data_IF_682001339014
#
_entry.id   IF_682001339014
#
_cell.length_a   1.000
_cell.length_b   1.000
_cell.length_c   1.000
_cell.angle_alpha   90.00
_cell.angle_beta   90.00
_cell.angle_gamma   90.00
#
_symmetry.space_group_name_H-M   'P 1'
#
loop_
_entity.id
_entity.type
_entity.pdbx_description
1 polymer ?
#
# COMPACT_ATOMS: atom_id res chain seq x y z
N UNK A 1 0.07 17.33 -21.37
CA UNK A 1 0.58 16.59 -20.44
C UNK A 1 -0.46 15.40 -20.22
N UNK A 2 -1.14 13.99 -20.69
CA UNK A 2 -2.20 13.36 -19.91
C UNK A 2 -1.27 13.18 -18.72
N UNK A 3 -2.03 13.05 -17.55
CA UNK A 3 -1.63 12.23 -16.41
C UNK A 3 -1.99 10.86 -16.41
N UNK A 4 -1.42 10.15 -16.26
CA UNK A 4 -2.41 8.98 -16.32
C UNK A 4 -3.17 9.12 -15.12
N UNK A 5 -4.45 8.92 -15.61
CA UNK A 5 -5.71 8.59 -14.22
C UNK A 5 -4.76 7.26 -13.41
N UNK A 6 -4.38 7.56 -11.82
CA UNK A 6 -4.37 6.85 -11.21
C UNK A 6 -5.52 5.97 -10.62
N UNK A 7 -5.34 4.67 -11.56
CA UNK A 7 -6.23 3.82 -11.01
C UNK A 7 -6.30 3.06 -9.74
N UNK A 8 -7.14 3.64 -9.14
CA UNK A 8 -7.48 2.97 -8.06
C UNK A 8 -7.95 1.71 -7.90
N UNK A 9 -7.04 0.45 -7.32
CA UNK A 9 -7.24 -0.43 -6.81
C UNK A 9 -8.70 -0.88 -6.35
N UNK A 10 -9.08 -2.16 -7.01
CA UNK A 10 -10.68 -2.27 -6.46
C UNK A 10 -10.31 -3.27 -5.65
N UNK A 11 -11.42 -3.95 -4.69
CA UNK A 11 -11.40 -5.31 -3.91
C UNK A 11 -11.07 -6.29 -4.41
N UNK A 12 -11.45 -6.19 -5.61
CA UNK A 12 -10.81 -7.36 -6.72
C UNK A 12 -9.73 -7.88 -7.02
N UNK A 13 -8.93 -6.63 -6.98
CA UNK A 13 -7.47 -6.45 -7.38
C UNK A 13 -6.91 -7.01 -6.18
N UNK A 14 -7.69 -6.77 -4.94
CA UNK A 14 -6.77 -6.68 -3.82
C UNK A 14 -6.87 -8.55 -3.62
N UNK A 15 -8.51 -8.82 -4.03
CA UNK A 15 -8.48 -10.05 -3.37
C UNK A 15 -7.40 -11.09 -4.31
N UNK A 16 -7.28 -10.70 -5.43
CA UNK A 16 -6.45 -11.86 -6.10
C UNK A 16 -4.97 -11.36 -6.58
N UNK A 17 -4.70 -10.18 -5.49
CA UNK A 17 -2.74 -9.94 -5.36
C UNK A 17 -2.55 -11.33 -4.81
N UNK A 18 -0.62 -11.25 -4.97
CA UNK A 18 -0.53 -11.92 -4.07
C UNK A 18 0.10 -11.90 -2.69
N UNK A 19 0.02 -12.50 -1.83
CA UNK A 19 0.31 -12.47 -0.25
C UNK A 19 1.56 -11.37 0.39
N UNK A 20 2.55 -11.71 -0.78
CA UNK A 20 3.63 -10.84 -0.96
C UNK A 20 4.09 -9.86 -2.58
N UNK A 21 4.24 -8.74 -1.71
CA UNK A 21 3.84 -7.75 -2.76
C UNK A 21 5.08 -6.84 -3.22
N UNK A 22 5.90 -6.91 -4.67
CA UNK A 22 7.19 -6.17 -5.07
C UNK A 22 6.58 -4.76 -4.54
N UNK A 23 7.73 -3.59 -4.50
CA UNK A 23 7.09 -2.42 -3.80
C UNK A 23 6.38 -1.71 -5.13
N UNK A 24 6.33 -2.48 -6.15
CA UNK A 24 5.63 -1.36 -7.61
C UNK A 24 4.16 -2.54 -7.65
N UNK A 25 3.79 -2.95 -7.18
CA UNK A 25 2.19 -4.26 -6.99
C UNK A 25 1.91 -3.64 -5.72
N UNK A 26 2.86 -3.13 -4.49
CA UNK A 26 2.03 -2.52 -3.38
C UNK A 26 1.65 -1.29 -3.85
N UNK A 27 2.57 -0.19 -4.63
CA UNK A 27 2.15 1.25 -5.01
C UNK A 27 1.24 1.06 -6.11
N UNK A 28 1.12 -0.06 -6.80
CA UNK A 28 -0.22 -0.09 -7.89
C UNK A 28 -1.51 -0.18 -6.90
N UNK A 29 -1.45 -0.94 -5.89
CA UNK A 29 -2.27 -1.60 -5.13
C UNK A 29 -2.66 -0.40 -3.82
N UNK A 30 -1.95 0.09 -3.10
CA UNK A 30 -2.24 1.30 -2.30
C UNK A 30 -2.48 2.43 -2.77
N UNK A 31 -2.03 3.01 -4.05
CA UNK A 31 -2.01 4.39 -4.56
C UNK A 31 -1.09 5.34 -4.07
N UNK A 32 -0.24 4.67 -2.89
CA UNK A 32 0.98 5.67 -2.72
C UNK A 32 1.92 5.43 -3.65
N UNK A 33 2.78 6.40 -3.64
CA UNK A 33 4.02 6.34 -4.77
C UNK A 33 5.44 5.32 -3.75
N UNK A 34 6.37 4.97 -4.66
CA UNK A 34 7.00 4.33 -4.56
C UNK A 34 7.93 4.82 -3.05
N UNK A 35 8.46 5.92 -3.23
CA UNK A 35 8.68 7.01 -2.24
C UNK A 35 8.43 6.42 -0.85
N UNK A 36 6.90 7.19 -0.77
CA UNK A 36 6.24 6.97 0.33
C UNK A 36 6.10 5.63 0.79
N UNK A 37 6.00 4.76 -0.30
CA UNK A 37 6.12 3.30 0.11
C UNK A 37 7.35 2.72 1.34
N UNK A 38 8.77 3.63 0.66
CA UNK A 38 9.64 3.58 1.58
C UNK A 38 10.37 3.91 2.44
N UNK A 39 9.46 5.68 3.07
CA UNK A 39 9.24 5.63 4.12
C UNK A 39 8.27 4.45 5.07
N UNK A 40 7.17 3.98 4.31
CA UNK A 40 6.56 3.58 5.53
C UNK A 40 7.46 2.29 5.92
N UNK A 41 7.84 1.37 5.00
CA UNK A 41 9.04 0.48 5.46
C UNK A 41 10.58 1.17 5.94
N UNK A 42 10.74 1.91 6.15
CA UNK A 42 11.79 3.07 7.00
C UNK A 42 10.93 2.78 8.48
N UNK A 43 10.08 2.81 8.88
CA UNK A 43 9.20 3.28 10.01
C UNK A 43 8.39 2.16 10.53
N UNK A 44 9.13 0.93 9.76
CA UNK A 44 7.84 -0.36 10.28
C UNK A 44 6.48 -0.55 10.34
N UNK A 45 6.27 0.39 9.52
CA UNK A 45 4.43 0.37 8.92
C UNK A 45 3.84 -0.69 8.46
N UNK A 46 4.38 -1.65 8.27
CA UNK A 46 4.21 -2.79 6.98
C UNK A 46 4.97 -4.03 6.64
N UNK A 47 4.62 -5.14 7.45
CA UNK A 47 5.89 -6.68 7.36
C UNK A 47 6.17 -6.87 5.98
N UNK A 48 7.70 -7.29 6.49
CA UNK A 48 8.40 -7.95 4.94
C UNK A 48 8.48 -9.50 5.42
N UNK A 49 8.60 -9.75 4.22
CA UNK A 49 9.28 -11.20 4.14
C UNK A 49 10.99 -11.31 3.79
N UNK A 50 11.02 -12.19 3.80
CA UNK A 50 12.96 -12.32 3.78
C UNK A 50 13.76 -11.84 2.85
N UNK A 51 12.70 -11.59 1.60
CA UNK A 51 13.21 -11.08 0.19
C UNK A 51 13.05 -10.01 0.09
N UNK A 52 11.99 -8.75 1.19
CA UNK A 52 11.86 -7.86 1.50
C UNK A 52 10.65 -7.12 0.40
N UNK A 53 9.37 -8.09 0.48
CA UNK A 53 8.65 -7.90 -0.41
C UNK A 53 7.53 -7.72 0.93
N UNK A 54 6.66 -6.62 0.66
CA UNK A 54 5.58 -5.98 1.87
C UNK A 54 4.48 -7.74 1.39
N UNK A 55 4.10 -7.16 2.93
CA UNK A 55 3.02 -8.12 3.08
C UNK A 55 1.66 -7.52 2.70
N UNK A 56 0.57 -8.06 1.91
CA UNK A 56 -0.55 -7.55 1.65
C UNK A 56 -1.35 -6.96 2.39
N UNK A 57 -1.62 -7.77 3.53
CA UNK A 57 -2.52 -7.80 4.78
C UNK A 57 -1.97 -6.62 5.79
N UNK A 58 -0.46 -6.71 6.04
CA UNK A 58 -0.05 -5.34 6.93
C UNK A 58 -0.44 -4.46 6.39
N UNK A 59 -0.38 -4.40 4.87
CA UNK A 59 0.09 -3.29 3.72
C UNK A 59 -1.77 -2.39 4.27
N UNK A 60 -2.65 -3.42 3.51
CA UNK A 60 -4.15 -3.31 3.79
C UNK A 60 -4.86 -2.83 5.19
N UNK A 61 -3.91 -2.97 6.85
CA UNK A 61 -4.51 -2.54 7.72
C UNK A 61 -4.02 -1.16 7.84
N UNK A 62 -2.34 -0.75 7.45
CA UNK A 62 -1.68 0.91 7.39
C UNK A 62 -2.68 1.50 6.56
N UNK A 63 -3.45 1.11 5.25
CA UNK A 63 -4.49 2.03 4.95
C UNK A 63 -5.54 2.53 5.50
N UNK A 64 -6.53 1.42 6.79
CA UNK A 64 -7.56 1.23 7.15
C UNK A 64 -7.20 2.37 8.13
N UNK A 65 -5.96 2.36 9.36
CA UNK A 65 -5.25 2.67 10.00
C UNK A 65 -5.41 4.20 9.83
N UNK A 66 -4.68 4.35 8.05
CA UNK A 66 -4.63 5.91 7.80
C UNK A 66 -5.80 6.96 7.52
N UNK A 67 -6.85 5.83 6.90
CA UNK A 67 -8.18 6.58 7.01
C UNK A 67 -8.82 6.68 7.97
N UNK A 68 -8.32 6.36 9.26
CA UNK A 68 -8.96 6.67 10.67
C UNK A 68 -8.43 7.33 11.29
N UNK A 69 -6.94 7.93 11.11
CA UNK A 69 -6.47 8.56 11.60
C UNK A 69 -7.03 10.19 10.91
N UNK A 70 -7.41 9.99 9.30
CA UNK A 70 -7.33 11.41 8.45
C UNK A 70 -8.85 11.75 9.44
N UNK A 71 -9.96 11.33 9.61
CA UNK A 71 -11.28 11.03 10.41
C UNK A 71 -11.34 11.87 12.00
N UNK A 72 -9.81 11.91 12.63
CA UNK A 72 -10.07 12.29 13.62
C UNK A 72 -9.91 13.48 14.25
N UNK A 73 -9.68 14.38 13.21
CA UNK A 73 -9.73 15.82 13.03
C UNK A 73 -10.96 16.29 12.47
N UNK A 74 -11.96 15.60 12.70
CA UNK A 74 -13.64 16.37 12.00
C UNK A 74 -14.23 16.05 13.41
#
# INVERSE_FOLDING_TARGET
MVVPQARIATLVDWAFAPKWLSIEEASSLSGHDVDTLLEIIEVDGVDLDDEGRIEKQSLWQFLEAEVLVAHWGD
#
